data_IF_724646596492
#
_entry.id   IF_724646596492
#
_cell.length_a   1.000
_cell.length_b   1.000
_cell.length_c   1.000
_cell.angle_alpha   90.00
_cell.angle_beta   90.00
_cell.angle_gamma   90.00
#
_symmetry.space_group_name_H-M   'P 1'
#
loop_
_entity.id
_entity.type
_entity.pdbx_description
1 polymer ?
#
# COMPACT_ATOMS: atom_id res chain seq x y z
N UNK A 1 -15.08 16.90 -5.12
CA UNK A 1 -14.47 17.35 -6.21
C UNK A 1 -14.83 16.70 -7.52
N UNK A 2 -15.19 17.30 -8.90
CA UNK A 2 -15.70 16.05 -9.75
C UNK A 2 -15.03 16.35 -11.00
N UNK A 3 -14.95 15.43 -11.95
CA UNK A 3 -14.05 15.42 -13.17
C UNK A 3 -14.82 14.64 -14.07
N UNK A 4 -14.96 14.81 -15.25
CA UNK A 4 -15.30 14.35 -16.34
C UNK A 4 -14.44 13.44 -17.20
N UNK A 5 -14.20 12.09 -17.21
CA UNK A 5 -13.17 11.10 -17.69
C UNK A 5 -14.03 10.30 -18.87
N UNK A 6 -12.97 9.87 -19.58
CA UNK A 6 -13.60 8.49 -20.42
C UNK A 6 -12.01 7.89 -20.68
N UNK A 7 -12.67 6.48 -19.94
CA UNK A 7 -11.77 5.52 -20.09
C UNK A 7 -11.49 4.85 -21.55
N UNK A 8 -12.28 4.83 -22.21
CA UNK A 8 -12.10 4.58 -23.65
C UNK A 8 -10.62 5.40 -24.60
N UNK A 9 -10.60 6.46 -24.00
CA UNK A 9 -9.81 7.82 -24.93
C UNK A 9 -8.55 7.89 -24.22
N UNK A 10 -8.82 7.59 -22.85
CA UNK A 10 -7.80 8.18 -21.69
C UNK A 10 -7.79 9.70 -21.94
N UNK A 11 -9.20 10.70 -21.70
CA UNK A 11 -9.18 11.86 -21.95
C UNK A 11 -9.44 12.21 -19.65
N UNK A 12 -8.57 12.89 -19.39
CA UNK A 12 -9.25 13.59 -17.87
C UNK A 12 -8.60 12.06 -17.11
N UNK A 13 -8.13 11.49 -17.48
CA UNK A 13 -8.01 10.09 -16.32
C UNK A 13 -6.90 10.30 -15.64
N UNK A 14 -6.07 10.84 -16.36
CA UNK A 14 -4.29 11.40 -15.43
C UNK A 14 -4.80 12.20 -14.59
N UNK A 15 -5.48 13.35 -14.93
CA UNK A 15 -5.86 14.61 -14.16
C UNK A 15 -6.70 13.68 -12.94
N UNK A 16 -7.57 13.52 -13.06
CA UNK A 16 -8.53 12.62 -12.21
C UNK A 16 -7.61 11.52 -10.97
N UNK A 17 -6.45 11.10 -11.39
CA UNK A 17 -5.83 10.13 -10.20
C UNK A 17 -4.73 11.28 -9.73
N UNK A 18 -4.04 12.45 -10.24
CA UNK A 18 -3.27 13.07 -9.69
C UNK A 18 -4.01 13.84 -8.67
N UNK A 19 -5.11 14.69 -9.28
CA UNK A 19 -5.77 15.52 -8.60
C UNK A 19 -6.02 14.65 -7.17
N UNK A 20 -6.76 13.23 -7.36
CA UNK A 20 -7.06 12.68 -5.95
C UNK A 20 -5.92 12.26 -5.40
N UNK A 21 -5.12 11.93 -6.03
CA UNK A 21 -3.25 11.85 -4.71
C UNK A 21 -2.73 13.06 -4.22
N UNK A 22 -3.24 14.52 -4.75
CA UNK A 22 -2.72 15.48 -3.87
C UNK A 22 -3.72 15.67 -2.76
N UNK A 23 -5.28 15.20 -2.92
CA UNK A 23 -6.03 15.90 -2.12
C UNK A 23 -5.44 14.26 -0.94
N UNK A 24 -5.16 13.62 -1.02
CA UNK A 24 -4.86 12.52 -0.05
C UNK A 24 -3.98 13.10 0.45
N UNK A 25 -3.04 13.23 -0.01
CA UNK A 25 -1.25 13.64 0.81
C UNK A 25 -1.51 15.75 1.29
N UNK A 26 -2.57 16.16 0.97
CA UNK A 26 -2.87 17.36 1.49
C UNK A 26 -3.66 16.89 2.59
N UNK A 27 -4.98 16.21 2.45
CA UNK A 27 -5.39 15.57 4.04
C UNK A 27 -4.63 14.94 5.28
N UNK A 28 -3.94 14.31 4.38
CA UNK A 28 -2.69 13.73 5.67
C UNK A 28 -1.89 14.50 6.20
N UNK A 29 -1.32 15.41 5.38
CA UNK A 29 -0.52 16.48 6.05
C UNK A 29 -1.37 18.10 7.31
N UNK A 30 -2.60 18.01 6.61
CA UNK A 30 -3.46 18.72 7.54
C UNK A 30 -3.87 17.75 8.42
N UNK A 31 -3.94 16.27 8.66
CA UNK A 31 -4.15 15.62 9.93
C UNK A 31 -5.80 15.13 9.75
N UNK A 32 -6.27 15.49 8.53
CA UNK A 32 -7.53 15.07 8.25
C UNK A 32 -7.79 13.62 8.11
N UNK A 33 -6.60 13.03 7.89
CA UNK A 33 -6.61 11.62 7.44
C UNK A 33 -5.30 11.00 8.16
N UNK A 34 -5.69 10.00 8.75
CA UNK A 34 -4.53 9.22 9.81
C UNK A 34 -4.20 8.25 9.28
N UNK A 35 -2.29 8.51 9.08
CA UNK A 35 -1.98 7.10 8.39
C UNK A 35 -2.20 5.67 9.33
N UNK A 36 -2.17 6.07 10.88
CA UNK A 36 -2.46 4.44 11.36
C UNK A 36 -3.69 4.06 11.49
N UNK A 37 -4.39 4.83 10.77
CA UNK A 37 -6.00 3.79 10.66
C UNK A 37 -5.98 2.82 10.00
N UNK A 38 -6.40 1.60 10.15
CA UNK A 38 -6.11 0.42 9.78
C UNK A 38 -7.17 0.02 8.14
N UNK A 39 -8.07 1.31 8.50
CA UNK A 39 -9.15 1.52 7.75
C UNK A 39 -8.65 2.56 6.60
N UNK A 40 -7.43 3.56 6.41
CA UNK A 40 -7.22 4.52 5.92
C UNK A 40 -6.85 4.18 4.47
N UNK A 41 -6.38 2.35 4.35
CA UNK A 41 -5.65 2.48 2.93
C UNK A 41 -4.10 3.09 2.09
N UNK A 42 -3.94 3.83 3.27
CA UNK A 42 -2.58 4.85 2.95
C UNK A 42 -1.27 3.93 3.97
N UNK A 43 -0.24 3.63 2.77
CA UNK A 43 0.66 3.37 3.49
C UNK A 43 2.01 3.78 4.01
N UNK A 44 2.56 3.39 5.20
CA UNK A 44 3.70 4.74 5.18
C UNK A 44 4.86 4.28 4.39
N UNK A 45 5.86 5.02 3.79
CA UNK A 45 7.10 4.46 3.01
C UNK A 45 7.26 3.37 3.65
N UNK A 46 7.81 2.02 3.04
CA UNK A 46 8.20 0.81 3.70
C UNK A 46 9.99 1.75 4.01
N UNK A 47 9.93 1.78 5.47
CA UNK A 47 11.61 1.99 5.84
C UNK A 47 11.96 1.04 5.53
N UNK A 48 13.33 0.59 4.58
CA UNK A 48 14.21 0.20 4.35
C UNK A 48 14.90 -0.32 6.36
N UNK A 49 13.85 -0.74 7.34
CA UNK A 49 13.83 -1.66 8.48
C UNK A 49 13.86 -3.07 7.43
N UNK A 50 15.47 -3.43 7.20
CA UNK A 50 16.31 -4.79 6.80
C UNK A 50 15.32 -5.33 7.50
N UNK A 51 15.00 -6.36 6.83
CA UNK A 51 13.99 -7.64 6.56
C UNK A 51 15.39 -8.35 6.89
N UNK A 52 15.91 -8.36 7.83
CA UNK A 52 17.08 -9.10 8.40
C UNK A 52 16.29 -10.25 9.37
N UNK A 53 15.35 -11.10 8.60
CA UNK A 53 14.94 -12.71 9.14
C UNK A 53 16.57 -12.90 8.79
N UNK A 54 17.33 -12.93 9.12
CA UNK A 54 18.20 -13.95 8.66
C UNK A 54 17.79 -15.03 8.48
N UNK A 55 18.25 -15.43 7.20
CA UNK A 55 18.79 -17.04 6.66
C UNK A 55 19.97 -17.26 7.21
N UNK A 56 20.18 -18.03 8.54
CA UNK A 56 21.05 -18.69 8.91
C UNK A 56 20.28 -20.29 9.68
N UNK A 57 20.70 -21.42 9.29
CA UNK A 57 20.42 -22.50 9.64
C UNK A 57 20.67 -22.93 11.22
N UNK A 58 19.39 -23.48 11.72
CA UNK A 58 19.42 -23.81 13.10
C UNK A 58 18.26 -25.09 13.12
N UNK A 59 18.45 -26.58 12.83
CA UNK A 59 17.77 -27.61 13.52
C UNK A 59 17.50 -27.34 14.65
N UNK A 60 15.99 -27.81 14.86
CA UNK A 60 15.59 -28.44 15.71
C UNK A 60 14.34 -28.38 15.66
N UNK A 61 13.55 -29.65 15.59
CA UNK A 61 12.04 -29.72 15.85
C UNK A 61 11.32 -29.54 14.89
N UNK A 62 10.81 -31.10 14.37
CA UNK A 62 9.71 -31.70 14.11
C UNK A 62 8.50 -31.48 14.26
N UNK A 63 7.81 -31.93 12.77
CA UNK A 63 6.14 -32.34 12.56
C UNK A 63 5.68 -31.56 10.85
N UNK A 64 5.82 -32.02 10.46
CA UNK A 64 4.54 -32.72 9.25
C UNK A 64 3.82 -31.17 8.70
N UNK A 65 4.70 -30.59 7.46
CA UNK A 65 3.55 -29.79 6.69
C UNK A 65 3.55 -30.44 5.47
N UNK A 66 2.77 -30.64 5.06
CA UNK A 66 2.24 -31.49 3.79
C UNK A 66 2.29 -29.95 2.75
N UNK A 67 2.35 -30.93 1.66
CA UNK A 67 2.21 -29.89 0.54
C UNK A 67 0.49 -28.64 0.72
N UNK A 68 1.00 -27.34 0.19
CA UNK A 68 -0.68 -27.10 0.08
C UNK A 68 0.44 -26.46 -1.64
N UNK A 69 0.38 -26.61 -2.69
CA UNK A 69 0.57 -26.46 -3.48
C UNK A 69 -1.18 -25.61 -4.38
N UNK A 70 -1.79 -24.32 -4.21
CA UNK A 70 -2.57 -23.50 -5.33
C UNK A 70 -2.57 -22.16 -5.07
#
# INVERSE_FOLDING_TARGET
>A
MFIETSAKTGDGVEEAFLETARRIFSNIQDGSLDLNAAESGVQHKPSPVLSSTNANGRQDGSGNRSDCQC
#
